data_IF_998595158613
#
_entry.id   IF_998595158613
#
_cell.length_a   1.000
_cell.length_b   1.000
_cell.length_c   1.000
_cell.angle_alpha   90.00
_cell.angle_beta   90.00
_cell.angle_gamma   90.00
#
_symmetry.space_group_name_H-M   'P 1'
#
loop_
_entity.id
_entity.type
_entity.pdbx_description
1 polymer ?
#
# COMPACT_ATOMS: atom_id res chain seq x y z
N UNK A 1 -27.59 4.87 -19.15
CA UNK A 1 -26.25 5.31 -18.19
C UNK A 1 -26.51 6.44 -17.24
N UNK A 2 -26.49 5.98 -15.66
CA UNK A 2 -27.06 7.08 -14.93
C UNK A 2 -25.33 7.45 -14.62
N UNK A 3 -25.35 9.10 -14.76
CA UNK A 3 -24.02 9.98 -14.61
C UNK A 3 -24.22 9.56 -13.35
N UNK A 4 -23.25 9.70 -12.89
CA UNK A 4 -23.10 9.72 -11.13
C UNK A 4 -22.68 11.42 -10.73
N UNK A 5 -24.09 11.48 -9.70
CA UNK A 5 -24.65 13.44 -9.85
C UNK A 5 -22.80 13.82 -9.22
N UNK A 6 -22.48 14.64 -9.98
CA UNK A 6 -21.68 16.21 -9.11
C UNK A 6 -20.10 15.82 -9.91
N UNK A 7 -19.82 14.98 -10.53
CA UNK A 7 -18.03 14.84 -11.36
C UNK A 7 -18.24 15.24 -12.61
N UNK A 8 -17.67 15.78 -13.39
CA UNK A 8 -17.18 16.06 -14.46
C UNK A 8 -16.20 14.16 -14.65
N UNK A 9 -16.68 13.98 -16.00
CA UNK A 9 -15.09 12.53 -16.31
C UNK A 9 -14.38 13.73 -16.67
N UNK A 10 -13.14 12.86 -16.23
CA UNK A 10 -11.57 12.98 -16.23
C UNK A 10 -11.05 12.18 -15.75
N UNK A 11 -9.41 11.73 -16.19
CA UNK A 11 -8.60 11.42 -15.97
C UNK A 11 -7.66 11.40 -14.91
N UNK A 12 -6.94 10.65 -14.01
CA UNK A 12 -6.19 11.18 -12.57
C UNK A 12 -5.04 10.52 -13.09
N UNK A 13 -4.22 10.91 -13.55
CA UNK A 13 -2.78 9.97 -13.65
C UNK A 13 -1.96 9.64 -11.90
N UNK A 14 -2.44 10.32 -11.35
CA UNK A 14 -2.04 10.14 -9.94
C UNK A 14 -2.13 8.58 -9.45
N UNK A 15 -1.05 8.11 -8.93
CA UNK A 15 -1.78 6.41 -8.10
C UNK A 15 -2.27 6.55 -6.92
N UNK A 16 -3.38 5.67 -7.03
CA UNK A 16 -3.86 5.65 -5.96
C UNK A 16 -3.60 3.99 -5.54
N UNK A 17 -4.30 3.77 -4.49
CA UNK A 17 -4.37 2.48 -4.19
C UNK A 17 -5.63 1.43 -3.09
N UNK A 18 -5.84 0.19 -3.71
CA UNK A 18 -6.84 -0.45 -3.24
C UNK A 18 -7.99 -0.28 -1.68
N UNK A 19 -7.24 0.16 -1.11
CA UNK A 19 -7.28 0.78 0.56
C UNK A 19 -7.95 2.21 0.51
N UNK A 20 -8.24 3.13 -0.87
CA UNK A 20 -8.99 3.97 -1.05
C UNK A 20 -10.10 3.91 -1.12
N UNK A 21 -10.45 2.93 -1.90
CA UNK A 21 -11.97 2.68 -1.89
C UNK A 21 -12.43 2.48 -0.66
N UNK A 22 -12.12 1.78 0.75
CA UNK A 22 -13.00 2.09 1.96
C UNK A 22 -13.49 3.15 2.49
N UNK A 23 -12.52 4.18 2.49
CA UNK A 23 -12.95 5.65 3.42
C UNK A 23 -13.53 6.33 2.34
N UNK A 24 -13.51 5.85 0.54
CA UNK A 24 -14.18 6.85 -0.62
C UNK A 24 -15.23 6.18 -0.45
N UNK A 25 -15.57 5.12 -0.36
CA UNK A 25 -16.94 4.34 -0.57
C UNK A 25 -18.05 5.05 0.64
N UNK A 26 -17.51 5.27 2.38
CA UNK A 26 -18.14 5.38 3.16
C UNK A 26 -17.88 7.38 3.13
N UNK A 27 -17.49 7.55 2.75
CA UNK A 27 -17.52 9.14 2.45
C UNK A 27 -19.02 9.66 1.45
N UNK A 28 -18.66 8.48 0.33
CA UNK A 28 -19.87 8.54 -0.74
C UNK A 28 -21.14 8.60 0.14
N UNK A 29 -21.20 7.44 0.72
CA UNK A 29 -22.69 7.54 1.60
C UNK A 29 -23.04 8.04 2.58
N UNK A 30 -22.11 8.97 3.09
CA UNK A 30 -22.29 10.10 4.23
C UNK A 30 -21.92 9.58 4.97
N UNK A 31 -21.16 8.22 5.52
CA UNK A 31 -20.91 7.95 6.57
C UNK A 31 -19.40 8.29 6.75
N UNK A 32 -19.01 7.97 8.23
CA UNK A 32 -18.03 8.43 8.72
C UNK A 32 -16.85 7.20 8.50
N UNK A 33 -15.75 7.32 8.06
CA UNK A 33 -15.03 6.49 8.27
C UNK A 33 -14.01 5.60 9.62
N UNK A 34 -14.25 4.61 10.21
CA UNK A 34 -13.78 4.65 11.77
C UNK A 34 -12.18 4.34 11.76
N UNK A 35 -11.81 4.96 11.87
CA UNK A 35 -10.31 5.83 12.64
C UNK A 35 -9.66 4.15 13.58
N UNK A 36 -8.38 3.76 13.43
CA UNK A 36 -7.68 4.02 12.25
C UNK A 36 -7.57 2.94 10.54
N UNK A 37 -7.73 4.17 10.22
CA UNK A 37 -7.54 3.44 8.58
C UNK A 37 -5.92 3.89 7.70
N UNK A 38 -5.88 2.95 6.51
CA UNK A 38 -4.97 3.67 5.91
C UNK A 38 -4.92 4.40 4.27
N UNK A 39 -6.31 4.03 4.04
CA UNK A 39 -6.74 4.48 3.27
C UNK A 39 -7.27 6.00 3.19
N UNK A 40 -7.14 7.14 1.75
CA UNK A 40 -7.67 8.47 1.31
C UNK A 40 -8.59 8.24 0.57
N UNK A 41 -9.77 8.94 0.66
CA UNK A 41 -11.02 9.14 0.05
C UNK A 41 -10.63 9.88 -1.00
N UNK A 42 -11.16 9.72 -2.03
CA UNK A 42 -10.92 10.15 -3.47
C UNK A 42 -12.59 10.94 -3.98
N UNK A 43 -13.15 11.03 -3.12
CA UNK A 43 -13.80 12.33 -3.76
C UNK A 43 -13.83 13.51 -3.41
N UNK A 44 -12.49 14.41 -2.83
CA UNK A 44 -12.46 15.36 -2.67
C UNK A 44 -11.79 15.64 -4.37
N UNK A 45 -10.78 14.55 -4.45
CA UNK A 45 -10.15 14.51 -5.97
C UNK A 45 -11.08 14.66 -7.45
N UNK A 46 -12.12 14.42 -7.20
CA UNK A 46 -13.83 14.22 -7.78
C UNK A 46 -14.47 15.45 -7.61
N UNK A 47 -14.08 16.65 -6.72
CA UNK A 47 -14.63 17.88 -6.95
C UNK A 47 -13.33 18.53 -7.38
N UNK A 48 -12.46 18.18 -7.43
CA UNK A 48 -11.06 19.04 -7.95
C UNK A 48 -10.20 19.52 -7.24
N UNK A 49 -10.25 18.49 -6.00
CA UNK A 49 -9.33 19.40 -4.79
C UNK A 49 -7.78 18.62 -4.58
N UNK A 50 -6.70 19.29 -4.88
CA UNK A 50 -6.01 18.95 -4.81
C UNK A 50 -5.11 17.17 -3.89
N UNK A 51 -4.43 16.28 -4.98
CA UNK A 51 -4.25 15.36 -4.05
C UNK A 51 -3.34 15.54 -2.54
N UNK A 52 -3.62 14.93 -1.93
CA UNK A 52 -2.69 14.55 -0.64
C UNK A 52 -1.56 13.86 -0.67
N UNK A 53 -0.44 14.73 -0.60
CA UNK A 53 1.01 13.98 -1.23
C UNK A 53 1.10 12.61 0.20
N UNK A 54 1.19 11.34 0.32
CA UNK A 54 1.38 10.19 1.03
C UNK A 54 2.53 9.49 0.15
N UNK A 55 2.83 8.81 1.69
CA UNK A 55 3.83 7.56 1.06
C UNK A 55 3.14 6.37 1.19
N UNK A 56 3.12 5.45 -0.17
CA UNK A 56 2.53 4.59 -0.58
C UNK A 56 3.50 3.25 -0.33
N UNK A 57 2.85 2.03 0.39
CA UNK A 57 3.85 1.19 0.80
C UNK A 57 3.57 -0.53 0.14
N UNK A 58 3.99 -1.16 -0.78
CA UNK A 58 3.61 -2.53 -1.19
C UNK A 58 4.56 -3.29 -0.34
N UNK A 59 3.56 -4.50 -0.09
CA UNK A 59 4.14 -5.30 0.33
C UNK A 59 4.15 -6.30 1.11
N UNK A 60 4.34 -7.58 2.26
CA UNK A 60 5.76 -7.80 1.27
C UNK A 60 5.71 -8.52 -0.13
N UNK A 61 6.23 -8.62 -0.75
CA UNK A 61 6.96 -9.08 -2.13
C UNK A 61 7.07 -10.62 -1.53
N UNK A 62 6.10 -11.65 -2.14
CA UNK A 62 6.39 -13.02 -1.61
C UNK A 62 7.20 -13.81 -2.80
N UNK A 63 8.03 -12.85 -3.51
CA UNK A 63 8.76 -13.40 -4.20
C UNK A 63 10.09 -13.64 -4.15
N UNK A 64 11.24 -14.87 -4.04
CA UNK A 64 12.02 -14.79 -2.89
C UNK A 64 12.14 -13.98 -1.79
N UNK A 65 13.28 -13.17 -1.17
CA UNK A 65 13.61 -12.66 0.39
C UNK A 65 12.84 -11.56 0.44
N UNK A 66 11.79 -11.37 1.52
CA UNK A 66 10.97 -10.40 1.20
C UNK A 66 11.71 -8.99 1.14
N UNK A 67 10.85 -8.70 0.28
CA UNK A 67 10.93 -7.13 0.02
C UNK A 67 9.93 -6.39 -0.14
N UNK A 68 10.03 -5.16 0.71
CA UNK A 68 8.98 -3.88 0.57
C UNK A 68 9.62 -2.69 -1.22
N UNK A 69 8.51 -2.03 -1.02
CA UNK A 69 8.50 -1.24 -1.94
C UNK A 69 7.82 -0.25 -1.30
N UNK A 70 8.51 1.67 -1.46
CA UNK A 70 7.95 2.61 -1.08
C UNK A 70 8.01 3.78 -2.04
N UNK A 71 6.46 4.23 -2.70
CA UNK A 71 6.37 5.00 -3.45
C UNK A 71 6.60 6.38 -2.68
N UNK A 72 7.07 7.73 -3.05
CA UNK A 72 6.52 9.00 -2.45
C UNK A 72 6.73 9.93 -4.23
N UNK A 73 5.98 10.55 -4.69
CA UNK A 73 5.82 10.99 -5.90
C UNK A 73 6.28 10.30 -6.90
N UNK A 74 7.22 10.80 -7.41
CA UNK A 74 8.23 10.10 -8.97
C UNK A 74 8.98 8.85 -8.02
N UNK A 75 9.05 9.01 -6.59
CA UNK A 75 10.49 8.41 -6.28
C UNK A 75 9.75 7.08 -5.78
N UNK A 76 10.32 5.89 -6.40
CA UNK A 76 10.57 4.25 -6.00
C UNK A 76 11.69 3.78 -5.22
N UNK A 77 11.72 3.12 -3.81
CA UNK A 77 12.38 2.22 -3.30
C UNK A 77 12.08 1.32 -3.27
N UNK A 78 12.96 0.03 -3.46
CA UNK A 78 12.72 -1.23 -3.19
C UNK A 78 13.91 -1.83 -2.27
N UNK A 79 13.86 -2.28 -1.13
CA UNK A 79 14.45 -3.07 -0.78
C UNK A 79 13.81 -4.34 0.38
N UNK A 80 14.80 -4.65 1.11
CA UNK A 80 14.44 -5.99 2.01
C UNK A 80 15.36 -6.94 2.56
N UNK A 81 15.61 -7.28 3.73
CA UNK A 81 16.59 -7.64 4.67
C UNK A 81 17.48 -8.49 3.88
N UNK A 82 18.83 -8.07 4.31
CA UNK A 82 19.55 -8.87 3.56
C UNK A 82 19.84 -8.89 1.83
N UNK A 83 19.46 -7.77 1.00
CA UNK A 83 19.25 -7.32 -0.29
C UNK A 83 19.26 -5.34 -0.04
N UNK A 84 20.51 -5.26 -1.00
CA UNK A 84 20.88 -3.58 -1.40
C UNK A 84 19.38 -3.21 -1.74
N UNK A 85 19.59 -1.74 -1.42
CA UNK A 85 18.01 -1.20 -1.87
C UNK A 85 18.46 -0.83 -3.12
N UNK A 86 17.41 -0.58 -3.98
CA UNK A 86 17.21 0.06 -5.22
C UNK A 86 16.58 1.07 -5.11
N UNK A 87 16.68 2.06 -5.87
CA UNK A 87 15.74 3.87 -5.57
C UNK A 87 15.82 4.09 -7.62
N UNK A 88 14.37 3.84 -8.01
CA UNK A 88 13.98 4.42 -9.10
C UNK A 88 12.63 5.72 -9.48
N UNK A 89 13.63 6.80 -9.98
CA UNK A 89 12.75 7.64 -10.73
C UNK A 89 11.29 6.74 -12.09
N UNK A 90 10.41 7.17 -11.42
CA UNK A 90 9.16 6.31 -12.31
C UNK A 90 8.74 7.38 -12.78
N UNK A 91 9.15 8.69 -13.18
CA UNK A 91 8.68 10.00 -14.32
C UNK A 91 9.81 9.35 -15.34
N UNK A 92 10.82 9.45 -15.41
CA UNK A 92 11.85 9.24 -16.08
C UNK A 92 12.53 7.86 -16.52
N UNK A 93 11.78 7.22 -15.69
CA UNK A 93 12.33 5.72 -16.05
C UNK A 93 10.91 4.68 -15.51
N UNK A 94 10.36 5.12 -16.16
CA UNK A 94 8.96 3.86 -15.76
C UNK A 94 9.49 2.29 -15.67
N UNK A 95 9.96 1.99 -16.32
CA UNK A 95 10.38 0.38 -16.59
C UNK A 95 11.50 0.02 -15.85
N UNK A 96 11.68 0.95 -14.38
CA UNK A 96 12.63 0.71 -13.70
C UNK A 96 14.30 -0.17 -13.68
N UNK A 97 14.50 0.24 -15.02
CA UNK A 97 16.04 0.06 -15.17
C UNK A 97 17.34 0.71 -15.13
N UNK A 98 16.78 2.06 -14.44
CA UNK A 98 18.28 2.42 -14.18
C UNK A 98 18.08 2.99 -12.48
N UNK A 99 18.59 2.05 -11.78
CA UNK A 99 19.39 2.25 -10.41
C UNK A 99 20.33 3.36 -9.91
N UNK A 100 19.08 4.30 -9.44
CA UNK A 100 19.84 5.84 -8.72
C UNK A 100 20.24 5.31 -7.21
N UNK A 101 19.96 4.42 -6.51
CA UNK A 101 20.20 4.27 -5.38
C UNK A 101 21.79 4.77 -4.72
N UNK A 102 23.17 4.42 -5.64
CA UNK A 102 24.42 4.44 -4.83
C UNK A 102 24.52 6.24 -5.71
N UNK A 103 23.92 6.61 -6.41
CA UNK A 103 24.13 8.68 -7.03
C UNK A 103 23.01 9.14 -6.05
N UNK A 104 22.30 9.06 -5.37
CA UNK A 104 20.98 9.81 -4.35
C UNK A 104 20.70 8.92 -3.01
N UNK A 105 21.99 8.68 -2.83
CA UNK A 105 22.02 8.02 -1.25
C UNK A 105 20.53 9.01 -0.05
N UNK A 106 20.68 10.19 -0.54
CA UNK A 106 19.71 10.89 0.57
C UNK A 106 18.26 10.78 0.12
N UNK A 107 17.89 10.44 -0.65
CA UNK A 107 16.67 10.36 -1.29
C UNK A 107 16.19 8.69 -0.94
N UNK A 108 17.27 7.64 -0.96
CA UNK A 108 17.17 6.48 -0.58
C UNK A 108 16.83 6.15 1.38
N UNK A 109 17.63 7.18 2.02
CA UNK A 109 17.77 7.25 3.25
C UNK A 109 16.35 7.50 4.05
N UNK A 110 16.02 9.18 3.03
CA UNK A 110 14.78 9.93 3.52
C UNK A 110 13.47 8.59 2.65
N UNK A 111 13.36 7.57 2.41
CA UNK A 111 12.36 7.22 1.94
C UNK A 111 12.50 5.61 3.14
N UNK A 112 13.72 5.02 3.58
CA UNK A 112 13.85 4.05 4.42
C UNK A 112 13.70 4.41 5.57
N UNK A 113 13.65 6.17 6.12
CA UNK A 113 13.24 5.85 7.46
C UNK A 113 11.83 6.04 7.31
N UNK A 114 10.75 7.27 6.32
CA UNK A 114 9.65 7.05 6.11
C UNK A 114 8.79 5.58 6.28
N UNK A 115 9.38 5.18 5.68
CA UNK A 115 9.15 3.40 5.20
C UNK A 115 8.89 2.77 7.10
N UNK A 116 10.01 3.15 7.43
CA UNK A 116 10.34 2.25 9.03
C UNK A 116 9.18 3.47 10.07
N UNK A 117 9.13 4.45 10.20
CA UNK A 117 7.83 5.21 10.69
C UNK A 117 6.72 4.55 10.44
N UNK A 118 6.10 4.16 9.42
CA UNK A 118 4.80 3.42 8.88
C UNK A 118 4.57 2.37 8.94
N UNK A 119 5.81 1.58 9.14
CA UNK A 119 5.74 0.27 9.42
C UNK A 119 5.63 0.16 11.16
N UNK A 120 6.31 0.71 11.91
CA UNK A 120 6.13 1.07 13.28
C UNK A 120 4.69 1.30 13.75
N UNK A 121 3.97 2.27 13.04
CA UNK A 121 2.36 2.75 13.58
C UNK A 121 1.83 1.52 12.99
N UNK A 122 2.06 0.76 11.91
CA UNK A 122 1.07 -0.02 11.72
C UNK A 122 0.94 -1.20 12.71
N UNK A 123 2.38 -1.62 12.92
CA UNK A 123 2.64 -2.75 13.81
C UNK A 123 2.10 -2.09 15.28
N UNK A 124 2.37 -1.09 15.59
CA UNK A 124 1.75 -0.29 17.13
C UNK A 124 0.58 -0.58 17.22
N UNK A 125 -0.65 -0.21 15.92
CA UNK A 125 -2.02 -0.06 15.89
C UNK A 125 -2.59 -1.44 15.85
N UNK A 126 -1.86 -2.27 14.87
CA UNK A 126 -2.12 -3.86 15.18
C UNK A 126 -1.81 -4.76 16.29
N UNK A 127 -0.76 -4.21 17.60
CA UNK A 127 -0.54 -4.20 18.82
C UNK A 127 -2.07 -3.81 19.99
N UNK A 128 -2.04 -2.62 19.26
CA UNK A 128 -3.45 -2.35 19.99
C UNK A 128 -4.60 -2.94 19.72
N UNK A 129 -4.67 -2.74 18.80
CA UNK A 129 -6.04 -3.38 18.48
C UNK A 129 -6.51 -4.76 18.78
N UNK A 130 -5.44 -6.02 18.22
CA UNK A 130 -5.68 -7.19 18.56
C UNK A 130 -4.68 -8.38 19.57
N UNK A 131 -4.29 -7.11 20.22
CA UNK A 131 -3.19 -7.51 21.62
C UNK A 131 -1.64 -8.34 21.24
N UNK A 132 -0.94 -8.66 21.85
CA UNK A 132 0.78 -8.70 21.64
C UNK A 132 0.70 -9.86 21.51
N UNK A 133 -0.31 -10.77 21.21
CA UNK A 133 -0.51 -11.89 20.61
C UNK A 133 -1.43 -12.48 19.29
N UNK A 134 -1.47 -11.40 18.38
CA UNK A 134 -1.97 -11.78 17.59
C UNK A 134 -1.17 -12.66 16.63
N UNK A 135 -1.44 -13.38 16.59
CA UNK A 135 -0.98 -15.20 15.55
C UNK A 135 0.14 -13.98 14.63
N UNK A 136 1.28 -14.54 14.21
CA UNK A 136 1.67 -14.82 12.89
C UNK A 136 0.66 -15.38 11.99
N UNK A 137 0.69 -14.70 11.16
CA UNK A 137 0.11 -15.01 10.09
C UNK A 137 1.00 -16.49 9.42
N UNK A 138 0.94 -17.85 10.53
CA UNK A 138 1.62 -18.60 10.17
C UNK A 138 1.32 -18.93 8.70
N UNK A 139 1.78 -19.23 7.99
CA UNK A 139 1.61 -19.81 6.55
C UNK A 139 0.75 -21.65 6.58
N UNK A 140 0.44 -21.79 7.77
CA UNK A 140 -0.07 -23.19 8.32
C UNK A 140 -1.48 -23.16 8.43
N UNK A 141 -2.36 -23.15 7.37
CA UNK A 141 -3.77 -23.64 6.89
C UNK A 141 -3.65 -24.66 8.25
N UNK A 142 -4.96 -24.11 8.68
CA UNK A 142 -5.27 -25.84 9.89
C UNK A 142 -6.36 -26.80 8.76
N UNK A 143 -6.08 -28.18 9.80
CA UNK A 143 -6.57 -29.09 8.79
C UNK A 143 -7.76 -28.93 8.11
N UNK A 144 -8.88 -28.17 9.52
CA UNK A 144 -10.05 -27.29 9.01
C UNK A 144 -9.95 -26.75 7.51
N UNK A 145 -9.18 -25.90 7.79
CA UNK A 145 -9.10 -25.07 6.36
C UNK A 145 -8.35 -25.32 5.16
N UNK A 146 -7.53 -26.79 5.39
CA UNK A 146 -7.48 -27.25 4.08
C UNK A 146 -8.39 -28.46 3.97
N UNK A 147 -8.97 -29.37 4.66
CA UNK A 147 -10.50 -30.05 4.20
C UNK A 147 -11.05 -28.52 3.66
N UNK A 148 -11.84 -27.67 4.14
CA UNK A 148 -12.00 -26.63 3.19
C UNK A 148 -12.16 -26.88 1.67
N UNK A 149 -10.39 -26.20 1.67
CA UNK A 149 -9.84 -25.84 0.54
C UNK A 149 -9.63 -26.81 -0.44
N UNK A 150 -9.55 -28.28 0.34
CA UNK A 150 -10.19 -29.63 -1.08
C UNK A 150 -10.93 -29.66 -1.28
N UNK A 151 -12.27 -29.33 -0.60
CA UNK A 151 -13.55 -29.55 -1.10
C UNK A 151 -14.33 -28.45 -1.76
N UNK A 152 -13.09 -27.80 -1.83
CA UNK A 152 -13.45 -26.08 -2.79
C UNK A 152 -12.67 -26.80 -4.18
N UNK A 153 -11.51 -27.74 -4.07
CA UNK A 153 -10.65 -27.59 -5.35
C UNK A 153 -9.64 -27.32 -5.35
N UNK A 154 -9.18 -25.99 -4.05
CA UNK A 154 -8.20 -24.94 -4.32
C UNK A 154 -6.92 -25.74 -3.71
N UNK A 155 -7.06 -27.11 -3.76
CA UNK A 155 -5.76 -27.96 -2.74
C UNK A 155 -6.21 -28.91 -3.28
N UNK A 156 -4.69 -29.76 -3.32
CA UNK A 156 -4.91 -31.34 -3.99
C UNK A 156 -4.27 -31.91 -2.51
#
# INVERSE_FOLDING_TARGET
PEEVPHAQAGVFEEPVLLQDLFPTLLEALGLDAPTPHQGQSLLPRLEGRPPVPRLQLYGPLLYGAPRWAARKGPWKLIHGDGTAAELYHLGADPSERHDLSTSRPEIVQSLLALDRRRRQTATDLRRSLLGAEAPPSSSRLTWKQLERLRSLGYAR
#
